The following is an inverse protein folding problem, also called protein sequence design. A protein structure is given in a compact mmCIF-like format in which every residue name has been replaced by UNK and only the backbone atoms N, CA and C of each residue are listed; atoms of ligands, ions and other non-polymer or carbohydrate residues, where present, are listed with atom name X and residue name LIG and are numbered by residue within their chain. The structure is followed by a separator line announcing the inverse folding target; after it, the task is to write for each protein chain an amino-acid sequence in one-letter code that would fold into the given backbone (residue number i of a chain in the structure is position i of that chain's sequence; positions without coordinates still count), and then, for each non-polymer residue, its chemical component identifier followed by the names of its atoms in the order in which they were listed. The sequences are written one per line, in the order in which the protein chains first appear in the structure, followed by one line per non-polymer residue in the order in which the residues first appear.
data_IF_765416346441
#
_entry.id   IF_765416346441
#
_cell.length_a   1.000
_cell.length_b   1.000
_cell.length_c   1.000
_cell.angle_alpha   90.00
_cell.angle_beta   90.00
_cell.angle_gamma   90.00
#
_symmetry.space_group_name_H-M   'P 1'
#
loop_
_entity.id
_entity.type
_entity.pdbx_description
1 polymer ?
#
# COMPACT_ATOMS: atom_id res chain seq x y z
N UNK A 1 -23.23 0.19 24.01
CA UNK A 1 -22.19 0.37 24.45
C UNK A 1 -21.80 1.26 22.92
N UNK A 2 -21.32 3.05 23.27
CA UNK A 2 -21.54 4.03 22.48
C UNK A 2 -20.25 3.35 21.20
N UNK A 3 -21.35 3.52 19.85
CA UNK A 3 -20.19 3.21 18.40
C UNK A 3 -18.64 3.96 18.68
N UNK A 4 -17.87 3.45 18.14
CA UNK A 4 -16.70 4.00 18.21
C UNK A 4 -16.76 4.79 16.36
N UNK A 5 -15.73 6.19 16.78
CA UNK A 5 -15.93 6.63 15.69
C UNK A 5 -14.34 6.52 14.73
N UNK A 6 -14.80 6.44 13.44
CA UNK A 6 -13.83 6.01 11.99
C UNK A 6 -13.22 7.41 11.71
N UNK A 7 -12.33 7.56 11.68
CA UNK A 7 -11.80 8.65 10.77
C UNK A 7 -11.65 7.96 9.25
N UNK A 8 -11.88 7.97 8.57
CA UNK A 8 -11.60 7.38 6.78
C UNK A 8 -11.00 8.98 6.19
N UNK A 9 -9.32 8.47 6.22
CA UNK A 9 -8.19 9.26 5.54
C UNK A 9 -8.25 9.12 4.04
N UNK A 10 -8.59 9.62 2.87
CA UNK A 10 -8.59 9.22 1.58
C UNK A 10 -8.51 10.28 0.41
N UNK A 11 -8.15 10.01 -0.63
CA UNK A 11 -7.46 11.00 -1.74
C UNK A 11 -6.00 10.81 -1.77
N UNK A 12 -5.63 12.54 -1.96
CA UNK A 12 -4.72 12.01 -1.36
C UNK A 12 -3.62 12.96 -2.43
N UNK A 13 -1.80 13.81 -2.40
CA UNK A 13 -1.79 14.46 -3.62
C UNK A 13 -0.69 13.10 -4.12
N UNK A 14 -1.10 12.06 -4.95
CA UNK A 14 -0.35 11.02 -5.71
C UNK A 14 -1.06 11.03 -6.82
N UNK A 15 -0.31 10.47 -7.73
CA UNK A 15 -0.74 9.62 -8.73
C UNK A 15 -2.59 8.29 -8.87
N UNK A 16 -2.53 8.24 -7.84
CA UNK A 16 -3.40 7.57 -6.93
C UNK A 16 -4.94 7.81 -6.52
N UNK A 17 -4.87 9.06 -6.81
CA UNK A 17 -5.79 9.78 -6.17
C UNK A 17 -7.32 9.52 -6.30
N UNK A 18 -8.02 8.86 -7.40
CA UNK A 18 -8.89 8.06 -7.62
C UNK A 18 -8.83 7.17 -7.24
N UNK A 19 -7.93 6.40 -6.98
CA UNK A 19 -8.23 5.02 -6.92
C UNK A 19 -8.68 4.97 -5.11
N UNK A 20 -7.88 6.01 -4.18
CA UNK A 20 -8.16 6.36 -2.95
C UNK A 20 -9.78 6.46 -2.88
N UNK A 21 -10.17 7.38 -3.66
CA UNK A 21 -10.97 7.83 -3.85
C UNK A 21 -12.86 6.82 -3.45
N UNK A 22 -12.13 6.06 -4.32
CA UNK A 22 -13.33 4.60 -4.50
C UNK A 22 -12.78 3.49 -3.50
N UNK A 23 -11.47 3.11 -3.58
CA UNK A 23 -11.44 2.04 -2.07
C UNK A 23 -12.03 3.17 -0.53
N UNK A 24 -11.83 4.56 -0.77
CA UNK A 24 -12.52 5.22 0.86
C UNK A 24 -14.08 5.17 0.40
N UNK A 25 -14.83 4.89 -0.62
CA UNK A 25 -16.48 4.31 -0.92
C UNK A 25 -16.37 3.27 -0.70
N UNK A 26 -16.18 2.05 -0.96
CA UNK A 26 -16.47 0.97 -0.71
C UNK A 26 -16.11 0.43 0.79
N UNK A 27 -15.57 1.26 1.98
CA UNK A 27 -15.19 1.07 3.04
C UNK A 27 -16.24 1.79 3.44
N UNK A 28 -16.78 3.08 3.17
CA UNK A 28 -18.25 3.48 3.51
C UNK A 28 -19.38 2.95 3.57
N UNK A 29 -19.48 2.34 2.30
CA UNK A 29 -20.50 1.29 2.37
C UNK A 29 -20.79 0.16 2.80
N UNK A 30 -19.03 -0.62 3.16
CA UNK A 30 -19.24 -1.72 3.86
C UNK A 30 -19.00 -2.45 5.36
N UNK A 31 -19.16 -0.78 6.14
CA UNK A 31 -18.27 -0.85 7.35
C UNK A 31 -19.66 -1.06 7.95
N UNK A 32 -19.75 -2.02 9.57
CA UNK A 32 -20.70 -2.42 10.11
C UNK A 32 -21.11 -0.57 11.07
N UNK A 33 -21.86 -0.32 10.39
CA UNK A 33 -22.28 1.10 10.82
C UNK A 33 -23.40 0.86 12.38
N UNK A 34 -23.57 -0.52 12.88
CA UNK A 34 -24.06 -0.63 14.10
C UNK A 34 -22.84 -0.69 15.05
N UNK A 35 -21.62 -1.24 14.84
CA UNK A 35 -21.03 -0.72 15.75
C UNK A 35 -20.06 1.16 15.16
N UNK A 36 -19.66 1.65 14.03
CA UNK A 36 -18.78 2.30 13.97
C UNK A 36 -19.97 3.77 13.36
N UNK A 37 -19.23 4.49 13.47
CA UNK A 37 -19.73 6.20 13.20
C UNK A 37 -18.63 6.43 12.47
N UNK A 38 -19.20 6.94 11.44
CA UNK A 38 -17.57 7.57 10.21
C UNK A 38 -17.59 8.79 10.08
N UNK A 39 -16.51 9.53 9.96
CA UNK A 39 -15.93 10.64 9.81
C UNK A 39 -14.66 10.60 8.82
N UNK A 40 -15.46 11.63 7.76
CA UNK A 40 -14.69 11.45 6.31
C UNK A 40 -13.76 12.59 6.42
N UNK A 41 -12.28 12.63 6.26
CA UNK A 41 -11.34 13.69 5.86
C UNK A 41 -10.30 13.02 4.95
N UNK A 42 -10.98 14.18 3.74
CA UNK A 42 -10.66 14.20 2.05
C UNK A 42 -9.54 14.80 2.19
N UNK A 43 -8.56 14.09 1.39
CA UNK A 43 -7.27 15.04 0.83
C UNK A 43 -7.37 15.51 -0.57
N UNK A 44 -7.17 16.67 -1.14
CA UNK A 44 -6.88 17.34 -2.15
C UNK A 44 -5.92 16.98 -3.02
N UNK A 45 -5.73 16.75 -4.38
CA UNK A 45 -4.78 17.24 -4.97
C UNK A 45 -3.68 17.93 -4.67
N UNK A 46 -3.54 18.77 -3.79
CA UNK A 46 -2.63 19.96 -3.55
C UNK A 46 -2.60 19.20 -1.84
N UNK A 47 -3.28 18.46 -1.93
CA UNK A 47 -2.65 17.77 0.22
C UNK A 47 -3.10 18.70 1.04
N UNK A 48 -4.41 19.37 0.81
CA UNK A 48 -5.03 20.00 1.93
C UNK A 48 -6.22 18.96 2.67
N UNK A 49 -6.67 18.71 3.57
CA UNK A 49 -7.44 17.89 4.51
C UNK A 49 -8.62 18.87 4.45
N UNK A 50 -9.69 17.93 4.75
CA UNK A 50 -11.11 18.45 4.41
C UNK A 50 -12.20 17.42 5.69
N UNK A 51 -12.80 17.76 6.08
CA UNK A 51 -14.15 16.98 6.92
C UNK A 51 -15.03 17.35 5.54
N UNK A 52 -15.59 16.12 4.93
CA UNK A 52 -16.68 15.80 3.89
C UNK A 52 -17.58 15.37 4.72
N UNK A 53 -18.73 15.79 4.02
CA UNK A 53 -20.72 15.26 4.20
C UNK A 53 -20.46 13.59 3.56
N UNK A 54 -20.69 12.99 4.41
CA UNK A 54 -21.10 11.74 4.26
C UNK A 54 -21.75 11.54 2.57
N UNK A 55 -22.81 12.49 2.81
CA UNK A 55 -23.95 12.45 1.78
C UNK A 55 -23.63 13.06 0.06
N UNK A 56 -22.08 13.94 0.31
CA UNK A 56 -21.76 14.52 -0.92
C UNK A 56 -20.55 14.07 -0.96
N UNK A 57 -19.66 13.97 -0.42
CA UNK A 57 -18.55 13.93 -0.55
C UNK A 57 -17.31 13.71 -1.65
N UNK A 58 -18.48 12.65 -2.61
CA UNK A 58 -17.77 12.60 -4.24
C UNK A 58 -18.79 12.95 -4.86
N UNK A 59 -17.73 13.41 -6.11
CA UNK A 59 -18.48 13.68 -7.27
C UNK A 59 -18.28 12.47 -8.65
N UNK A 60 -19.60 11.96 -9.31
CA UNK A 60 -19.55 10.52 -9.79
C UNK A 60 -19.17 9.20 -9.54
N UNK A 61 -19.56 9.19 -7.78
CA UNK A 61 -19.39 8.14 -7.22
C UNK A 61 -19.11 6.74 -7.59
N UNK A 62 -19.84 6.83 -9.05
CA UNK A 62 -20.22 5.28 -9.91
C UNK A 62 -19.25 5.48 -11.25
N UNK A 63 -18.70 6.29 -11.67
CA UNK A 63 -17.82 6.17 -12.33
C UNK A 63 -16.12 6.61 -12.48
N UNK A 64 -15.59 5.76 -12.19
CA UNK A 64 -14.16 5.45 -12.25
C UNK A 64 -13.69 6.69 -13.06
N UNK A 65 -13.79 6.21 -14.02
CA UNK A 65 -13.18 7.67 -14.60
C UNK A 65 -13.27 8.97 -14.40
N UNK A 66 -14.69 9.28 -13.80
CA UNK A 66 -14.59 10.84 -13.36
C UNK A 66 -14.75 11.30 -12.01
N UNK A 67 -14.33 10.08 -11.29
CA UNK A 67 -15.10 10.05 -9.52
C UNK A 67 -13.82 11.83 -9.22
N UNK A 68 -14.44 12.36 -7.98
CA UNK A 68 -13.74 13.47 -7.82
C UNK A 68 -13.83 13.36 -6.40
N UNK A 69 -13.33 14.15 -5.59
CA UNK A 69 -13.80 14.43 -4.54
C UNK A 69 -14.27 15.90 -4.16
N UNK A 70 -15.39 16.12 -3.39
CA UNK A 70 -16.32 17.17 -3.80
C UNK A 70 -15.86 18.14 -2.57
N UNK A 71 -15.99 19.40 -3.10
CA UNK A 71 -14.92 20.60 -2.06
C UNK A 71 -16.10 20.83 -0.63
N UNK A 72 -14.84 21.09 0.28
CA UNK A 72 -15.00 21.53 1.58
C UNK A 72 -14.96 22.77 1.93
N UNK A 73 -15.87 23.19 2.74
CA UNK A 73 -14.80 24.60 3.15
C UNK A 73 -13.90 24.28 4.48
N UNK A 74 -14.51 23.46 5.13
CA UNK A 74 -13.74 23.05 7.01
C UNK A 74 -12.50 22.23 6.53
N UNK A 75 -11.01 23.35 6.70
CA UNK A 75 -10.01 22.49 7.03
C UNK A 75 -9.42 22.11 7.73
N UNK A 76 -9.07 20.70 8.09
CA UNK A 76 -8.49 20.12 9.14
C UNK A 76 -7.08 20.47 9.58
N UNK A 77 -6.82 20.80 11.00
CA UNK A 77 -5.02 20.93 11.12
C UNK A 77 -5.33 19.60 12.40
N UNK A 78 -4.09 19.25 12.72
CA UNK A 78 -3.55 18.28 13.59
C UNK A 78 -3.12 19.37 15.13
N UNK A 79 -3.43 18.46 16.02
CA UNK A 79 -2.71 19.47 17.74
C UNK A 79 -2.02 18.31 17.93
N UNK A 80 -0.33 18.15 17.38
CA UNK A 80 0.99 17.06 18.15
C UNK A 80 0.68 16.94 19.78
N UNK A 81 0.80 15.46 20.43
CA UNK A 81 0.90 15.72 21.58
C UNK A 81 -0.25 15.77 22.64
N UNK A 82 -1.74 15.90 21.89
CA UNK A 82 -2.86 15.71 22.74
C UNK A 82 -2.94 14.29 22.87
N UNK A 83 -4.49 14.37 24.30
CA UNK A 83 -4.82 12.97 24.07
C UNK A 83 -6.53 13.15 23.42
N UNK A 84 -7.35 14.10 23.36
CA UNK A 84 -8.24 14.55 22.63
C UNK A 84 -8.41 15.58 21.53
N UNK A 85 -8.91 15.76 20.95
CA UNK A 85 -9.17 16.73 20.16
C UNK A 85 -7.80 17.32 19.30
N UNK A 86 -7.32 16.33 18.85
CA UNK A 86 -6.21 15.89 18.14
C UNK A 86 -6.52 16.87 16.80
N UNK A 87 -8.07 16.75 15.74
CA UNK A 87 -8.02 17.46 14.88
C UNK A 87 -9.16 18.72 15.42
N UNK A 88 -8.63 19.65 14.68
CA UNK A 88 -9.50 21.10 14.45
C UNK A 88 -9.56 22.00 13.18
N UNK A 89 -10.66 22.67 13.36
CA UNK A 89 -11.14 23.33 12.18
C UNK A 89 -9.84 24.75 11.99
N UNK A 90 -8.87 24.41 10.67
CA UNK A 90 -7.74 25.26 10.68
C UNK A 90 -8.44 26.60 10.24
N UNK A 91 -9.58 26.61 10.21
CA UNK A 91 -10.40 28.06 9.86
C UNK A 91 -10.68 28.86 11.47
N UNK A 92 -10.89 28.74 12.97
CA UNK A 92 -11.58 28.86 13.48
C UNK A 92 -10.88 28.13 14.83
N UNK A 93 -9.62 27.05 14.33
CA UNK A 93 -9.13 26.82 15.75
C UNK A 93 -9.98 25.93 16.60
N UNK A 94 -11.11 25.20 16.74
CA UNK A 94 -12.36 25.09 17.15
C UNK A 94 -12.30 23.17 17.29
N UNK A 95 -11.86 22.19 17.96
CA UNK A 95 -11.71 20.89 17.45
C UNK A 95 -13.08 20.73 16.90
N UNK A 96 -12.21 19.38 16.02
CA UNK A 96 -13.79 18.69 15.18
C UNK A 96 -14.02 17.40 16.39
N UNK A 97 -15.04 16.84 15.57
CA UNK A 97 -15.08 15.93 15.99
C UNK A 97 -14.12 14.47 16.87
N UNK A 98 -14.47 14.21 17.84
CA UNK A 98 -13.58 13.49 18.55
C UNK A 98 -13.56 12.10 17.74
N UNK A 99 -11.91 11.46 16.88
CA UNK A 99 -11.89 10.37 16.22
C UNK A 99 -11.31 8.97 17.05
N UNK A 100 -11.42 7.97 17.06
CA UNK A 100 -11.28 6.85 17.99
C UNK A 100 -10.17 6.29 17.71
N UNK A 101 -10.30 5.90 16.32
CA UNK A 101 -9.32 5.31 15.17
C UNK A 101 -9.20 5.62 13.88
N UNK A 102 -8.24 6.25 13.09
CA UNK A 102 -8.07 6.14 11.77
C UNK A 102 -8.06 5.28 10.62
N UNK A 103 -8.70 5.10 9.75
CA UNK A 103 -9.04 4.14 8.82
C UNK A 103 -8.06 4.97 7.45
N UNK A 104 -6.26 4.94 7.41
CA UNK A 104 -6.20 5.47 5.88
C UNK A 104 -6.00 4.78 4.62
N UNK A 105 -6.72 5.43 3.78
CA UNK A 105 -6.92 4.81 2.48
C UNK A 105 -6.12 5.61 1.14
N UNK A 106 -4.86 6.12 1.91
CA UNK A 106 -4.42 7.19 0.52
C UNK A 106 -3.49 6.26 0.12
N UNK A 107 -3.51 5.96 -1.16
CA UNK A 107 -2.11 5.27 -1.81
C UNK A 107 -1.29 6.16 -2.16
N UNK A 108 0.03 5.22 -2.50
CA UNK A 108 1.28 6.17 -2.94
C UNK A 108 1.74 7.06 -2.29
N UNK A 109 2.68 8.28 -2.55
CA UNK A 109 3.49 8.64 -1.97
C UNK A 109 2.41 9.86 -0.96
N UNK A 110 3.14 9.94 0.63
CA UNK A 110 2.50 10.01 1.23
C UNK A 110 1.99 9.93 2.22
N UNK A 111 1.23 8.80 1.43
CA UNK A 111 -0.40 8.00 2.34
C UNK A 111 0.47 6.61 2.62
N UNK A 112 2.01 5.85 1.90
CA UNK A 112 2.28 4.65 1.87
C UNK A 112 3.66 4.51 2.44
N UNK A 113 4.29 5.69 2.69
CA UNK A 113 5.90 6.18 2.36
C UNK A 113 5.86 6.29 4.34
N UNK A 114 5.69 6.38 5.23
CA UNK A 114 5.51 6.55 6.61
C UNK A 114 4.94 7.85 7.01
N UNK A 115 5.05 8.59 6.18
CA UNK A 115 4.95 10.51 5.91
C UNK A 115 3.06 10.37 6.81
N UNK A 116 2.45 9.94 6.55
CA UNK A 116 0.98 10.26 6.81
C UNK A 116 0.85 9.40 8.38
N UNK A 117 1.36 8.10 8.72
CA UNK A 117 1.58 7.21 9.59
C UNK A 117 2.90 7.94 11.16
N UNK A 118 3.46 8.79 10.08
CA UNK A 118 4.46 9.66 11.40
C UNK A 118 3.30 10.74 12.03
N UNK A 119 2.69 11.65 11.21
CA UNK A 119 1.45 12.55 11.60
C UNK A 119 0.64 11.94 12.44
N UNK A 120 -0.16 11.02 12.09
CA UNK A 120 -1.22 10.60 12.46
C UNK A 120 -0.21 10.21 14.41
N UNK A 121 0.83 9.13 14.27
CA UNK A 121 1.69 8.78 15.89
C UNK A 121 1.76 9.80 16.40
N UNK A 122 2.24 11.00 15.87
CA UNK A 122 2.44 12.30 16.99
C UNK A 122 1.57 12.99 17.16
N UNK A 123 0.20 12.79 16.38
CA UNK A 123 -1.08 12.87 16.74
C UNK A 123 -1.91 12.05 17.90
N UNK A 124 -1.01 10.94 18.56
CA UNK A 124 -1.67 10.35 19.52
C UNK A 124 -3.12 9.57 18.97
N UNK A 125 -3.17 9.02 17.28
CA UNK A 125 -3.92 8.50 17.04
C UNK A 125 -3.88 7.49 16.57
N UNK A 126 -4.66 6.48 16.79
CA UNK A 126 -4.70 4.71 16.45
C UNK A 126 -5.51 4.96 14.93
N UNK A 127 -3.99 4.37 14.30
CA UNK A 127 -4.56 4.18 12.77
C UNK A 127 -4.62 2.50 12.26
N UNK A 128 -5.10 2.44 11.04
CA UNK A 128 -4.99 1.10 10.54
C UNK A 128 -4.34 0.81 9.35
N UNK A 129 -3.37 -0.08 9.35
CA UNK A 129 -2.32 -0.26 8.84
C UNK A 129 -0.87 -0.77 9.41
N UNK A 130 0.33 -0.60 8.66
CA UNK A 130 1.52 -0.74 9.15
C UNK A 130 2.21 0.85 9.76
N UNK A 131 3.06 0.72 10.74
CA UNK A 131 3.83 2.03 11.36
C UNK A 131 4.80 2.69 10.16
N UNK A 132 5.57 4.31 10.57
CA UNK A 132 5.89 4.69 9.88
C UNK A 132 7.43 3.38 9.51
N UNK A 133 8.05 2.77 10.72
CA UNK A 133 8.79 2.08 9.81
C UNK A 133 8.60 0.91 8.59
N UNK A 134 7.16 0.16 8.69
CA UNK A 134 7.11 -1.41 7.67
C UNK A 134 6.37 -0.15 6.72
N UNK A 135 5.69 1.02 6.78
CA UNK A 135 5.11 1.23 5.41
C UNK A 135 6.79 2.11 4.61
N UNK A 136 7.58 3.05 5.47
CA UNK A 136 8.71 3.12 4.52
C UNK A 136 9.90 2.35 4.12
N UNK A 137 10.20 1.39 4.60
CA UNK A 137 10.93 0.14 4.38
C UNK A 137 10.09 -0.74 3.18
N UNK A 138 8.47 -0.82 2.81
CA UNK A 138 7.96 -1.52 2.23
C UNK A 138 8.04 -0.54 0.94
N UNK A 139 7.52 0.74 1.05
CA UNK A 139 7.86 1.35 -0.11
C UNK A 139 8.73 1.71 -0.95
N UNK A 140 9.84 1.82 -0.40
CA UNK A 140 11.29 1.76 -0.81
C UNK A 140 12.00 0.60 -0.92
N UNK A 141 11.91 -0.10 -2.40
CA UNK A 141 12.31 -1.15 -3.07
C UNK A 141 14.03 -1.50 -3.17
N UNK A 142 14.87 -0.43 -2.85
CA UNK A 142 15.95 -0.85 -2.48
C UNK A 142 16.19 -1.23 -1.37
N UNK A 143 15.51 -0.64 -0.34
CA UNK A 143 15.20 -1.22 1.62
C UNK A 143 14.57 -2.35 1.77
N UNK A 144 13.72 -2.71 0.92
CA UNK A 144 12.60 -3.86 0.64
C UNK A 144 13.53 -4.87 0.33
N UNK A 145 14.03 -4.58 -0.72
CA UNK A 145 15.24 -6.29 -1.57
C UNK A 145 15.89 -6.23 -0.29
N UNK A 146 17.05 -5.90 -0.06
CA UNK A 146 18.22 -5.59 0.60
C UNK A 146 17.23 -6.08 2.47
N UNK A 147 16.47 -5.60 2.56
CA UNK A 147 16.21 -6.08 3.79
C UNK A 147 15.46 -7.92 3.87
N UNK A 148 14.90 -8.34 2.79
CA UNK A 148 14.78 -9.91 2.17
C UNK A 148 15.86 -10.23 2.28
N UNK A 149 16.69 -9.53 1.06
CA UNK A 149 17.89 -10.73 1.11
C UNK A 149 18.38 -11.22 2.43
N UNK A 150 18.59 -9.99 3.35
CA UNK A 150 19.46 -10.47 4.39
C UNK A 150 18.59 -11.49 5.35
N UNK A 151 17.13 -11.23 5.26
CA UNK A 151 16.27 -12.71 5.95
C UNK A 151 16.58 -13.88 4.90
N UNK A 152 17.46 -13.81 4.02
CA UNK A 152 17.75 -15.04 3.51
C UNK A 152 15.93 -15.35 2.48
N UNK A 153 15.34 -14.19 1.89
CA UNK A 153 14.16 -14.75 1.43
C UNK A 153 14.37 -14.35 -0.47
N UNK A 154 14.48 -14.94 -1.26
CA UNK A 154 14.41 -14.88 -2.64
C UNK A 154 13.39 -13.55 -3.35
N UNK A 155 14.46 -13.04 -3.92
CA UNK A 155 14.36 -11.92 -4.43
C UNK A 155 15.06 -11.60 -5.99
N UNK A 156 14.43 -10.73 -6.62
CA UNK A 156 15.25 -10.65 -8.11
C UNK A 156 16.35 -10.00 -7.88
N UNK A 157 17.62 -10.30 -8.65
CA UNK A 157 18.85 -9.42 -8.66
C UNK A 157 18.77 -8.55 -8.75
N UNK A 158 19.22 -7.69 -8.40
CA UNK A 158 18.83 -6.08 -8.82
C UNK A 158 20.69 -4.74 -8.63
N UNK A 159 20.79 -4.08 -9.05
CA UNK A 159 21.41 -3.01 -9.03
C UNK A 159 20.75 -1.46 -8.69
N UNK A 160 21.46 -0.94 -7.73
CA UNK A 160 20.63 0.40 -7.43
C UNK A 160 21.40 1.50 -7.94
N UNK A 161 20.46 2.53 -8.90
CA UNK A 161 21.04 3.51 -9.08
C UNK A 161 20.73 4.79 -8.66
N UNK A 162 21.81 5.42 -8.03
CA UNK A 162 21.45 7.16 -7.40
C UNK A 162 22.13 8.16 -8.17
N UNK A 163 21.92 9.56 -8.46
CA UNK A 163 22.65 10.83 -9.11
C UNK A 163 23.93 10.86 -8.92
N UNK A 164 24.75 9.96 -7.61
CA UNK A 164 25.88 9.50 -7.50
C UNK A 164 26.69 8.87 -8.18
N UNK A 165 25.59 7.96 -8.17
CA UNK A 165 26.72 6.84 -8.80
C UNK A 165 26.41 5.65 -9.99
N UNK A 166 25.12 6.92 -10.86
CA UNK A 166 24.59 6.16 -12.01
C UNK A 166 25.49 5.97 -13.25
N UNK A 167 26.62 7.11 -13.47
CA UNK A 167 27.79 7.20 -14.29
C UNK A 167 28.79 6.08 -14.28
N UNK A 168 28.88 5.09 -13.45
CA UNK A 168 29.78 4.28 -12.55
C UNK A 168 28.93 3.32 -13.28
N UNK A 169 27.90 2.64 -13.57
CA UNK A 169 27.42 1.37 -14.40
C UNK A 169 26.82 1.38 -15.39
N UNK A 170 27.18 1.21 -16.37
CA UNK A 170 27.03 0.88 -18.07
C UNK A 170 25.87 -0.35 -18.08
N UNK A 171 25.21 -0.24 -19.06
CA UNK A 171 24.09 -1.18 -19.68
C UNK A 171 25.28 -2.41 -19.69
N UNK A 172 26.23 -2.52 -20.22
CA UNK A 172 26.85 -3.65 -20.74
C UNK A 172 27.31 -4.31 -19.27
N UNK A 173 27.53 -3.87 -18.30
CA UNK A 173 28.12 -4.06 -17.08
C UNK A 173 26.59 -4.48 -16.41
N UNK A 174 25.95 -3.82 -16.20
CA UNK A 174 24.32 -4.44 -15.51
C UNK A 174 23.82 -5.39 -16.51
N UNK A 175 23.65 -5.41 -17.60
CA UNK A 175 23.04 -6.20 -18.40
C UNK A 175 24.06 -8.27 -18.34
N UNK A 176 25.11 -7.94 -17.97
CA UNK A 176 25.94 -8.93 -17.90
C UNK A 176 26.17 -9.81 -16.88
N UNK A 177 25.63 -8.70 -15.99
CA UNK A 177 25.70 -9.44 -14.41
C UNK A 177 24.50 -9.75 -13.67
N UNK A 178 22.94 -9.33 -14.57
CA UNK A 178 21.37 -9.65 -14.49
C UNK A 178 20.68 -10.21 -15.30
N UNK A 179 21.37 -10.14 -16.00
CA UNK A 179 20.83 -10.96 -17.29
C UNK A 179 19.98 -9.82 -18.89
N UNK A 180 18.91 -10.36 -19.54
CA UNK A 180 18.09 -9.44 -19.90
C UNK A 180 16.69 -10.72 -20.09
N UNK A 181 15.76 -9.93 -20.02
CA UNK A 181 15.69 -8.08 -19.99
C UNK A 181 15.19 -7.63 -18.68
N UNK A 182 16.00 -6.47 -18.45
CA UNK A 182 15.59 -5.94 -17.35
C UNK A 182 14.42 -5.06 -16.87
N UNK A 183 14.18 -4.59 -15.57
CA UNK A 183 13.49 -4.12 -15.39
C UNK A 183 13.80 -2.52 -14.72
N UNK A 184 13.77 -1.73 -15.20
CA UNK A 184 13.62 -0.23 -14.61
C UNK A 184 13.12 0.71 -13.70
N UNK A 185 12.94 0.71 -12.64
CA UNK A 185 11.60 1.46 -11.78
C UNK A 185 12.55 2.39 -10.53
N UNK A 186 11.51 3.65 -10.52
CA UNK A 186 11.88 4.22 -9.35
C UNK A 186 11.46 3.62 -8.52
N UNK A 187 12.39 3.98 -6.85
CA UNK A 187 12.35 3.14 -5.74
C UNK A 187 11.05 3.35 -5.17
N UNK A 188 10.72 4.59 -4.94
CA UNK A 188 9.68 4.58 -3.89
C UNK A 188 8.48 5.33 -5.02
N UNK A 189 8.09 4.51 -6.06
CA UNK A 189 6.61 4.73 -6.62
C UNK A 189 5.78 3.70 -6.56
N UNK A 190 4.42 3.66 -6.67
CA UNK A 190 3.27 2.41 -6.53
C UNK A 190 2.74 2.35 -8.09
N UNK A 191 1.96 1.56 -8.35
CA UNK A 191 1.19 1.60 -9.53
C UNK A 191 1.77 1.38 -10.92
N UNK A 192 3.33 0.87 -11.26
CA UNK A 192 4.26 0.76 -12.02
C UNK A 192 4.55 2.02 -12.92
N UNK A 193 4.11 3.26 -11.73
CA UNK A 193 4.99 4.71 -12.30
C UNK A 193 6.31 4.39 -12.91
N UNK A 194 6.17 5.11 -13.76
CA UNK A 194 7.97 5.50 -14.10
C UNK A 194 8.95 4.09 -14.43
N UNK A 195 8.29 3.08 -14.73
CA UNK A 195 8.72 1.35 -14.70
C UNK A 195 8.75 0.73 -16.10
N UNK A 196 9.75 0.98 -16.56
CA UNK A 196 10.33 -0.06 -18.11
C UNK A 196 10.74 -1.23 -18.03
N UNK A 197 10.42 -1.56 -19.31
CA UNK A 197 10.75 -2.75 -19.47
C UNK A 197 12.25 -2.69 -20.05
N UNK A 198 13.74 -3.56 -20.43
CA UNK A 198 14.70 -2.67 -21.33
C UNK A 198 15.29 -4.29 -21.75
N UNK A 199 15.33 -3.73 -22.95
CA UNK A 199 16.04 -5.17 -24.11
C UNK A 199 17.84 -4.96 -24.43
N UNK A 200 17.91 -3.54 -24.92
CA UNK A 200 19.11 -2.47 -25.39
C UNK A 200 19.30 -1.82 -24.64
N UNK A 201 20.43 -1.12 -25.06
CA UNK A 201 21.10 0.28 -24.00
C UNK A 201 20.33 1.45 -24.72
N UNK A 202 19.67 1.40 -25.77
CA UNK A 202 18.97 2.58 -26.27
C UNK A 202 17.62 2.56 -25.12
N UNK A 203 17.13 1.58 -25.28
CA UNK A 203 16.27 1.40 -23.84
C UNK A 203 15.95 1.78 -22.96
N UNK A 204 17.24 1.47 -22.42
CA UNK A 204 18.30 1.19 -20.56
C UNK A 204 18.47 2.48 -20.54
N UNK A 205 19.10 3.69 -21.26
CA UNK A 205 18.93 5.18 -20.96
C UNK A 205 17.91 6.31 -20.86
N UNK A 206 17.25 5.54 -21.84
CA UNK A 206 15.79 6.38 -21.80
C UNK A 206 14.83 6.07 -20.54
N UNK A 207 15.07 4.43 -19.96
CA UNK A 207 14.10 4.08 -18.77
C UNK A 207 14.67 5.13 -17.66
N UNK A 208 16.29 4.70 -17.56
CA UNK A 208 17.02 5.07 -15.84
C UNK A 208 16.54 6.77 -16.49
N UNK A 209 16.23 7.40 -17.25
CA UNK A 209 16.27 9.05 -17.17
C UNK A 209 15.11 9.18 -16.72
N UNK A 210 13.71 8.26 -17.33
CA UNK A 210 12.40 8.42 -17.07
C UNK A 210 12.08 8.24 -15.23
N UNK A 211 12.73 7.21 -15.02
CA UNK A 211 12.73 6.77 -13.59
C UNK A 211 13.06 7.74 -12.61
N UNK A 212 14.45 8.71 -12.96
CA UNK A 212 14.84 10.05 -12.10
C UNK A 212 13.99 11.10 -12.29
N UNK A 213 13.08 10.88 -12.97
CA UNK A 213 11.69 11.77 -13.38
C UNK A 213 11.11 11.85 -11.94
N UNK A 214 10.54 10.58 -11.60
CA UNK A 214 9.71 10.31 -10.71
C UNK A 214 10.31 10.05 -9.05
N UNK A 215 12.11 9.87 -8.94
CA UNK A 215 12.71 9.62 -7.72
C UNK A 215 13.93 9.85 -7.80
N UNK A 216 15.01 10.31 -7.11
CA UNK A 216 16.15 10.09 -6.47
C UNK A 216 16.93 9.18 -6.76
N UNK A 217 16.08 7.97 -6.42
CA UNK A 217 16.98 6.30 -6.53
C UNK A 217 16.08 5.57 -7.66
N UNK A 218 16.68 5.16 -8.48
CA UNK A 218 16.37 3.78 -9.20
C UNK A 218 17.03 2.52 -8.89
N UNK A 219 15.66 1.56 -9.11
CA UNK A 219 16.23 0.18 -8.80
C UNK A 219 15.89 -0.23 -10.58
N UNK A 220 16.98 -0.99 -11.08
CA UNK A 220 17.22 -1.90 -12.11
C UNK A 220 17.35 -3.30 -11.56
N UNK A 221 16.36 -3.95 -12.15
CA UNK A 221 16.41 -5.95 -11.80
C UNK A 221 16.17 -6.61 -12.92
N UNK A 222 16.69 -7.95 -12.65
CA UNK A 222 16.40 -8.94 -13.72
C UNK A 222 15.24 -9.43 -13.56
N UNK A 223 14.46 -9.50 -15.43
CA UNK A 223 13.40 -9.53 -15.19
C UNK A 223 13.29 -11.28 -14.98
N UNK A 224 11.97 -11.54 -14.31
CA UNK A 224 11.70 -12.86 -13.77
C UNK A 224 10.26 -13.29 -14.29
N UNK A 225 10.68 -14.77 -14.97
CA UNK A 225 9.42 -15.30 -15.67
C UNK A 225 8.56 -16.24 -14.66
N UNK A 226 7.67 -15.68 -14.22
CA UNK A 226 7.02 -16.40 -13.83
C UNK A 226 4.86 -16.30 -13.81
N UNK A 227 4.62 -16.28 -12.75
CA UNK A 227 3.03 -16.59 -12.78
C UNK A 227 3.09 -15.34 -11.82
N UNK A 228 2.52 -14.39 -11.70
CA UNK A 228 1.94 -13.34 -10.73
C UNK A 228 1.22 -13.55 -9.65
N UNK A 229 1.83 -13.95 -8.30
CA UNK A 229 0.53 -14.34 -7.61
C UNK A 229 1.09 -13.31 -6.58
N UNK A 230 -0.24 -13.52 -6.00
CA UNK A 230 -0.26 -12.16 -4.86
C UNK A 230 -1.02 -13.16 -3.37
N UNK A 231 -0.68 -12.45 -2.19
CA UNK A 231 -0.99 -13.06 -0.65
C UNK A 231 -1.27 -11.84 0.31
N UNK A 232 -2.45 -12.06 0.65
CA UNK A 232 -3.24 -11.38 1.48
C UNK A 232 -2.47 -11.55 2.88
N UNK A 233 -1.91 -10.87 4.14
CA UNK A 233 -1.19 -10.69 5.12
C UNK A 233 -2.02 -10.19 5.74
N UNK A 234 -2.90 -10.55 7.33
CA UNK A 234 -3.35 -9.62 8.36
C UNK A 234 -3.11 -9.95 9.60
N UNK A 235 -2.95 -9.12 10.43
CA UNK A 235 -2.47 -9.16 12.19
C UNK A 235 -1.51 -8.26 12.31
N UNK A 236 -1.09 -8.48 13.54
CA UNK A 236 0.30 -7.56 14.23
C UNK A 236 1.40 -8.92 14.51
N UNK A 237 1.61 -9.09 15.93
CA UNK A 237 2.92 -10.58 16.38
C UNK A 237 2.39 -11.07 15.65
N UNK A 238 0.94 -12.31 15.34
CA UNK A 238 0.59 -13.25 15.07
C UNK A 238 -0.22 -13.24 13.86
N UNK A 239 0.42 -12.97 12.68
CA UNK A 239 -0.13 -12.72 11.12
C UNK A 239 -0.44 -13.67 10.64
N UNK A 240 -1.37 -13.86 9.90
CA UNK A 240 -2.12 -14.58 8.94
C UNK A 240 -2.31 -14.38 7.80
N UNK A 241 -1.98 -15.52 6.49
CA UNK A 241 -1.95 -15.25 5.05
C UNK A 241 -3.13 -15.79 4.79
N UNK A 242 -4.00 -15.15 3.91
CA UNK A 242 -4.94 -15.74 2.83
C UNK A 242 -4.49 -16.86 1.76
N UNK A 243 -5.93 -17.73 1.29
CA UNK A 243 -4.72 -18.17 0.14
C UNK A 243 -4.76 -17.07 -0.94
N UNK A 244 -3.66 -17.90 -2.13
CA UNK A 244 -3.24 -17.13 -3.03
C UNK A 244 -3.90 -16.71 -4.01
N UNK A 245 -4.02 -15.67 -4.56
CA UNK A 245 -5.06 -15.30 -6.00
C UNK A 245 -3.87 -15.17 -7.38
N UNK A 246 -4.21 -15.21 -8.68
CA UNK A 246 -3.21 -15.05 -9.72
C UNK A 246 -3.41 -13.43 -10.08
N UNK A 247 -2.64 -12.93 -10.78
CA UNK A 247 -3.18 -12.13 -11.88
C UNK A 247 -2.46 -12.25 -13.31
N UNK A 248 -3.50 -13.36 -14.05
CA UNK A 248 -3.50 -13.33 -15.24
C UNK A 248 -3.17 -12.53 -16.45
N UNK A 249 -2.46 -11.86 -16.73
CA UNK A 249 -1.93 -10.49 -17.77
C UNK A 249 -2.34 -11.55 -19.32
N UNK A 250 -3.37 -10.14 -20.18
CA UNK A 250 -3.40 -10.59 -21.47
C UNK A 250 -2.39 -9.86 -22.32
N UNK A 251 -1.56 -9.22 -21.93
CA UNK A 251 -0.03 -8.42 -22.23
C UNK A 251 1.33 -8.94 -21.63
N UNK A 252 2.42 -8.89 -22.01
CA UNK A 252 3.49 -9.01 -21.48
C UNK A 252 4.12 -7.80 -20.31
N UNK A 253 2.89 -6.75 -19.88
CA UNK A 253 3.36 -5.56 -18.75
C UNK A 253 2.45 -5.58 -18.39
N UNK A 254 2.12 -5.68 -17.10
CA UNK A 254 1.52 -4.85 -16.32
C UNK A 254 1.12 -3.05 -16.17
N UNK A 255 0.69 -2.47 -16.76
CA UNK A 255 0.94 -1.10 -16.73
C UNK A 255 -0.04 -0.39 -15.57
N UNK A 256 0.23 0.90 -15.34
CA UNK A 256 -0.89 1.39 -14.84
C UNK A 256 -2.32 1.68 -15.72
N UNK A 257 -2.66 1.75 -17.11
CA UNK A 257 -4.12 1.58 -17.24
C UNK A 257 -4.58 0.46 -16.99
N UNK A 258 -3.89 -0.73 -17.42
CA UNK A 258 -3.95 -2.02 -17.20
C UNK A 258 -4.70 -2.37 -15.68
N UNK A 259 -4.11 -1.66 -15.06
CA UNK A 259 -4.45 -2.17 -13.11
C UNK A 259 -5.70 -1.31 -13.00
N UNK A 260 -5.95 -0.05 -13.33
CA UNK A 260 -7.28 0.79 -13.53
C UNK A 260 -8.14 0.86 -14.26
N UNK A 261 -7.68 1.09 -15.31
CA UNK A 261 -8.88 1.80 -16.38
C UNK A 261 -9.16 0.98 -17.11
N UNK A 262 -8.49 -0.14 -17.58
CA UNK A 262 -8.70 -1.74 -18.43
C UNK A 262 -8.99 -3.03 -17.59
N UNK A 263 -10.47 -2.88 -17.61
CA UNK A 263 -11.07 -3.92 -17.24
C UNK A 263 -10.70 -5.62 -17.91
N UNK A 264 -10.48 -5.13 -19.02
CA UNK A 264 -9.77 -6.54 -19.94
C UNK A 264 -8.09 -6.93 -19.72
N UNK A 265 -7.57 -5.95 -19.33
CA UNK A 265 -6.32 -5.52 -19.20
C UNK A 265 -5.79 -6.66 -18.47
N UNK A 266 -6.60 -7.42 -17.36
CA UNK A 266 -6.21 -8.30 -16.55
C UNK A 266 -7.39 -9.27 -16.17
N UNK A 267 -6.67 -10.59 -16.19
CA UNK A 267 -7.98 -11.19 -15.37
C UNK A 267 -7.10 -11.63 -13.53
N UNK A 268 -8.07 -11.47 -12.58
CA UNK A 268 -7.75 -11.86 -11.21
C UNK A 268 -8.14 -13.62 -11.12
N UNK A 269 -7.81 -14.20 -10.59
CA UNK A 269 -7.88 -15.73 -11.00
C UNK A 269 -7.63 -16.07 -9.15
N UNK A 270 -8.93 -16.05 -8.05
CA UNK A 270 -9.19 -16.34 -6.98
C UNK A 270 -9.91 -17.72 -6.29
N UNK A 271 -9.71 -18.44 -5.45
CA UNK A 271 -8.09 -19.02 -5.52
C UNK A 271 -7.37 -19.02 -6.68
N UNK A 272 -6.24 -19.13 -6.65
CA UNK A 272 -4.72 -18.93 -7.86
C UNK A 272 -4.96 -20.71 -8.10
N UNK A 273 -5.07 -21.08 -9.49
CA UNK A 273 -5.07 -22.72 -9.44
C UNK A 273 -3.23 -22.92 -9.69
N UNK A 274 -3.24 -23.18 -8.26
CA UNK A 274 -1.69 -23.75 -7.73
C UNK A 274 -2.00 -25.26 -7.09
N UNK A 275 -0.64 -26.01 -7.11
CA UNK A 275 -0.73 -26.53 -5.81
C UNK A 275 -0.83 -26.27 -4.75
N UNK A 276 -1.67 -27.19 -3.56
CA UNK A 276 -2.12 -26.92 -2.27
C UNK A 276 -0.34 -26.37 -1.57
N UNK A 277 0.24 -27.60 -1.87
CA UNK A 277 1.50 -27.40 -0.89
C UNK A 277 2.63 -25.95 -1.72
N UNK A 278 2.21 -25.52 -2.62
CA UNK A 278 2.81 -24.12 -3.16
C UNK A 278 2.22 -23.05 -2.72
N UNK A 279 0.31 -23.16 -2.40
CA UNK A 279 -0.07 -22.07 -1.86
C UNK A 279 0.37 -22.21 -0.34
N UNK A 280 0.49 -23.35 -0.05
CA UNK A 280 0.72 -22.92 1.72
C UNK A 280 2.49 -22.54 1.72
N UNK A 281 3.50 -22.72 0.61
CA UNK A 281 4.72 -21.93 0.60
C UNK A 281 4.79 -20.64 0.76
N UNK A 282 4.10 -20.47 -0.51
CA UNK A 282 3.90 -18.46 -0.69
C UNK A 282 3.46 -18.30 0.39
N UNK A 283 2.17 -18.71 1.20
CA UNK A 283 1.61 -18.38 2.44
C UNK A 283 2.65 -18.23 3.35
N UNK A 284 3.74 -18.95 3.90
CA UNK A 284 4.60 -19.12 4.83
C UNK A 284 5.63 -17.72 4.50
N UNK A 285 5.77 -17.77 3.54
CA UNK A 285 7.03 -16.86 2.77
C UNK A 285 6.36 -15.19 2.80
N UNK A 286 5.22 -14.82 2.55
CA UNK A 286 4.12 -13.90 2.43
C UNK A 286 4.56 -13.71 4.13
N UNK A 287 3.63 -14.32 5.26
CA UNK A 287 3.94 -14.32 6.74
C UNK A 287 5.63 -13.97 7.11
N UNK A 288 6.72 -14.40 6.47
CA UNK A 288 8.16 -14.00 6.88
C UNK A 288 8.30 -13.21 6.33
N UNK A 289 8.14 -12.73 4.95
CA UNK A 289 8.61 -11.24 4.35
C UNK A 289 7.60 -9.98 5.07
N UNK A 290 6.45 -9.96 5.55
CA UNK A 290 5.85 -9.25 6.36
C UNK A 290 6.30 -8.92 7.72
N UNK A 291 6.44 -9.95 8.48
CA UNK A 291 7.83 -9.73 9.90
C UNK A 291 8.75 -9.31 9.47
N UNK A 292 9.54 -9.86 8.83
CA UNK A 292 11.30 -8.63 8.04
C UNK A 292 10.89 -7.22 8.12
N UNK A 293 9.99 -7.22 7.32
CA UNK A 293 9.65 -5.62 7.42
C UNK A 293 9.02 -4.78 7.93
N UNK A 294 8.79 -5.51 9.62
CA UNK A 294 8.36 -4.70 10.34
C UNK A 294 6.47 -4.46 10.39
N UNK A 295 6.18 -5.36 9.37
CA UNK A 295 4.36 -4.59 8.98
C UNK A 295 3.57 -4.87 10.22
N UNK A 296 2.87 -4.36 10.09
CA UNK A 296 1.28 -5.01 11.07
C UNK A 296 -0.26 -4.21 10.36
N UNK A 297 -0.81 -4.32 11.14
CA UNK A 297 -2.55 -4.65 10.24
C UNK A 297 -2.42 -5.13 9.15
N UNK A 298 -1.95 -4.41 7.96
CA UNK A 298 -2.64 -5.71 6.68
C UNK A 298 -0.90 -5.50 6.04
N UNK A 299 -0.80 -6.23 4.92
CA UNK A 299 -0.40 -5.91 3.71
C UNK A 299 -0.52 -6.93 2.60
N UNK A 300 -0.22 -6.87 1.05
CA UNK A 300 -0.52 -7.69 0.44
C UNK A 300 1.08 -8.30 0.06
N UNK A 301 1.39 -9.31 -0.67
CA UNK A 301 2.63 -9.55 -0.81
C UNK A 301 2.52 -10.43 -1.88
N UNK A 302 3.48 -9.75 -3.21
CA UNK A 302 2.97 -9.78 -4.45
C UNK A 302 4.43 -10.90 -4.95
N UNK A 303 4.39 -11.93 -5.62
CA UNK A 303 5.38 -13.07 -5.80
C UNK A 303 5.60 -13.35 -7.08
N UNK A 304 6.45 -13.66 -8.05
CA UNK A 304 6.82 -14.46 -9.14
C UNK A 304 6.88 -16.20 -8.74
N UNK A 305 5.88 -17.10 -9.23
CA UNK A 305 6.14 -18.11 -9.10
C UNK A 305 6.71 -18.48 -10.58
N UNK A 306 8.13 -19.40 -10.44
CA UNK A 306 8.23 -19.40 -11.77
C UNK A 306 7.82 -21.38 -12.29
N UNK A 307 8.66 -21.61 -13.64
CA UNK A 307 8.09 -22.86 -14.17
C UNK A 307 8.73 -23.90 -12.54
N UNK A 308 9.59 -23.79 -11.97
CA UNK A 308 10.39 -24.52 -11.24
C UNK A 308 10.20 -24.54 -9.81
N UNK A 309 8.59 -23.85 -10.10
CA UNK A 309 8.14 -23.84 -8.31
C UNK A 309 8.97 -22.62 -7.39
N UNK A 310 9.98 -22.09 -8.36
CA UNK A 310 10.76 -20.97 -7.12
C UNK A 310 9.57 -19.85 -6.47
N UNK A 311 9.94 -19.15 -5.73
CA UNK A 311 8.76 -18.46 -5.16
C UNK A 311 10.08 -17.30 -4.94
N UNK A 312 9.43 -16.05 -5.94
CA UNK A 312 10.58 -14.50 -6.13
C UNK A 312 9.51 -13.60 -5.56
N UNK A 313 9.78 -13.34 -4.44
CA UNK A 313 9.39 -12.01 -3.97
C UNK A 313 9.03 -10.69 -4.62
N UNK A 314 8.58 -9.82 -5.15
CA UNK A 314 7.90 -9.07 -6.59
C UNK A 314 8.31 -7.88 -4.98
N UNK A 315 7.01 -7.44 -4.62
CA UNK A 315 7.00 -6.19 -3.98
C UNK A 315 5.67 -6.56 -2.65
N UNK A 316 5.95 -4.94 -1.69
CA UNK A 316 4.95 -5.84 -0.38
C UNK A 316 3.95 -4.32 -0.18
N UNK A 317 2.69 -4.56 -0.48
CA UNK A 317 1.97 -3.75 -0.28
C UNK A 317 1.38 -3.58 1.20
N UNK A 318 1.61 -2.19 1.68
CA UNK A 318 1.35 -2.04 3.65
C UNK A 318 -0.45 -1.41 2.96
N UNK A 319 -0.75 -0.78 2.28
CA UNK A 319 -2.37 -0.28 2.11
C UNK A 319 -2.31 -0.75 0.99
N UNK A 320 -3.33 -1.95 0.59
CA UNK A 320 -3.40 -2.54 -0.51
C UNK A 320 -5.08 -1.77 -1.10
N UNK A 321 -5.12 -1.67 -2.28
CA UNK A 321 -6.66 -1.27 -2.94
C UNK A 321 -7.89 -1.83 -2.37
N UNK A 322 -8.55 -1.31 -1.73
CA UNK A 322 -9.59 -1.60 -1.74
C UNK A 322 -11.05 -1.40 -1.79
N UNK A 323 -11.26 -1.90 -3.48
CA UNK A 323 -12.24 -1.31 -4.85
C UNK A 323 -12.62 -2.68 -4.32
N UNK A 324 -13.97 -3.03 -4.77
CA UNK A 324 -14.73 -4.22 -5.50
C UNK A 324 -14.08 -5.52 -6.04
N UNK A 325 -13.04 -4.66 -7.25
CA UNK A 325 -12.22 -5.44 -8.15
C UNK A 325 -10.88 -5.94 -7.33
N UNK A 326 -10.00 -5.15 -6.17
CA UNK A 326 -8.92 -5.10 -5.72
C UNK A 326 -8.92 -6.82 -4.67
N UNK A 327 -7.80 -7.17 -5.26
CA UNK A 327 -6.93 -8.67 -4.99
C UNK A 327 -7.30 -8.93 -3.34
N UNK A 328 -7.06 -7.74 -2.97
CA UNK A 328 -6.70 -7.86 -0.78
C UNK A 328 -8.22 -8.68 -0.39
N UNK A 329 -9.11 -7.51 -0.27
CA UNK A 329 -10.25 -7.83 0.22
C UNK A 329 -11.24 -9.31 -0.49
N UNK A 330 -10.87 -9.43 -2.15
CA UNK A 330 -11.23 -11.43 -2.44
C UNK A 330 -10.56 -12.07 -2.25
N UNK A 331 -9.00 -12.05 -1.75
CA UNK A 331 -8.31 -13.32 -0.92
C UNK A 331 -8.86 -13.35 0.36
N UNK A 332 -9.00 -12.66 0.96
CA UNK A 332 -9.86 -12.63 2.75
C UNK A 332 -10.85 -12.80 2.30
N UNK A 333 -12.05 -13.02 1.38
CA UNK A 333 -13.01 -13.14 1.12
C UNK A 333 -13.69 -14.94 0.45
N UNK A 334 -11.83 -15.23 -0.33
CA UNK A 334 -11.91 -16.83 -0.48
C UNK A 334 -11.48 -17.30 0.78
N UNK A 335 -10.81 -16.75 1.58
CA UNK A 335 -10.26 -17.22 3.41
C UNK A 335 -11.24 -17.51 4.23
N UNK A 336 -12.79 -16.70 3.64
CA UNK A 336 -13.59 -17.46 4.49
C UNK A 336 -14.10 -16.06 5.65
N UNK A 337 -13.50 -14.88 5.00
CA UNK A 337 -13.10 -13.56 5.79
C UNK A 337 -14.48 -12.38 5.25
N UNK A 338 -15.64 -12.20 5.76
CA UNK A 338 -16.31 -11.14 4.67
C UNK A 338 -15.75 -9.35 4.73
N UNK A 339 -15.86 -9.24 3.67
CA UNK A 339 -15.63 -7.74 3.49
C UNK A 339 -15.94 -6.92 4.65
N UNK A 340 -16.58 -6.88 5.19
CA UNK A 340 -17.12 -5.78 7.03
C UNK A 340 -16.04 -6.36 7.76
N UNK A 341 -16.30 -7.81 7.74
CA UNK A 341 -15.46 -8.45 8.62
C UNK A 341 -13.93 -7.82 8.64
N UNK A 342 -13.01 -7.70 7.59
CA UNK A 342 -12.03 -7.77 7.34
C UNK A 342 -11.55 -6.20 7.85
N UNK A 343 -12.78 -4.97 7.58
CA UNK A 343 -12.88 -3.76 7.93
C UNK A 343 -12.90 -3.69 9.38
N UNK A 344 -13.76 -4.60 10.00
CA UNK A 344 -13.57 -4.54 11.45
C UNK A 344 -12.37 -5.12 12.13
N UNK A 345 -12.25 -6.38 11.65
CA UNK A 345 -10.60 -6.87 12.15
C UNK A 345 -9.32 -5.61 12.00
N UNK A 346 -9.08 -4.80 10.89
CA UNK A 346 -8.31 -3.91 10.90
C UNK A 346 -8.46 -3.45 11.71
N UNK A 347 -9.94 -2.40 11.95
CA UNK A 347 -10.06 -1.49 13.17
C UNK A 347 -9.52 -2.19 14.23
N UNK A 348 -9.82 -3.31 14.88
CA UNK A 348 -9.36 -3.70 15.98
C UNK A 348 -8.24 -3.69 16.49
N UNK A 349 -7.28 -4.57 14.92
CA UNK A 349 -5.44 -4.38 15.05
C UNK A 349 -4.94 -3.20 15.51
N UNK A 350 -5.46 -2.03 14.68
CA UNK A 350 -5.04 -0.21 15.09
C UNK A 350 -5.34 -0.36 16.69
N UNK A 351 -6.89 -0.37 17.17
CA UNK A 351 -6.55 -0.38 18.30
C UNK A 351 -5.71 -1.17 19.27
N UNK A 352 -5.30 -2.48 19.06
CA UNK A 352 -4.64 -2.84 19.65
C UNK A 352 -3.18 -3.14 19.68
N UNK A 353 -2.57 -2.21 18.45
CA UNK A 353 -1.44 -2.06 18.67
C UNK A 353 -0.96 -0.88 19.25
N UNK A 354 -2.10 0.46 18.82
CA UNK A 354 -2.44 1.54 19.77
C UNK A 354 -1.98 1.48 21.61
N UNK A 355 -3.27 0.58 21.63
CA UNK A 355 -2.75 0.43 23.43
C UNK A 355 -1.41 -0.62 23.32
N UNK A 356 -0.44 -0.99 23.14
CA UNK A 356 0.53 -2.10 23.21
C UNK A 356 1.43 -0.83 23.42
N UNK A 357 1.66 0.13 22.41
CA UNK A 357 2.66 0.98 22.27
C UNK A 357 1.95 1.95 23.42
N UNK A 358 0.97 2.61 23.65
CA UNK A 358 0.55 3.37 24.70
C UNK A 358 1.53 2.70 26.38
N UNK A 359 1.10 1.56 26.24
CA UNK A 359 1.37 0.78 27.12
C UNK A 359 3.37 0.82 27.67
N UNK A 360 4.05 1.18 26.80
CA UNK A 360 5.71 1.04 26.85
C UNK A 360 5.80 2.26 27.40
N UNK A 361 7.02 2.01 28.40
CA UNK A 361 7.17 3.77 29.16
C UNK A 361 8.05 4.84 27.91
N UNK A 362 7.79 5.72 28.41
CA UNK A 362 8.34 6.65 27.72
C UNK A 362 9.35 7.17 28.67
N UNK A 363 9.79 7.14 30.02
CA UNK A 363 10.82 7.59 30.32
C UNK A 363 11.24 6.53 31.57
N UNK A 364 12.41 6.89 32.03
CA UNK A 364 13.83 5.65 32.49
C UNK A 364 12.74 5.73 34.44
N UNK A 365 11.93 7.07 34.75
CA UNK A 365 11.92 7.35 35.97
C UNK A 365 10.25 7.12 36.09
N UNK A 366 9.63 7.28 35.29
CA UNK A 366 8.20 7.06 34.91
C UNK A 366 7.58 5.89 34.94
#
# INVERSE_FOLDING_TARGET
MAKQRVGIVFGGKSAEHEVSLQSAKNIVDAIDKSRFDVVLLGIDKQGQWHVNDASQYLLNPHDPAHIALNPSEVSVATVPGVVKEQLIDAGNAQALAQIDVVFPIVHGTLGEDGSLQGMLRMANLPFVGSDVLGSAACMDKDVTKRLLRDAGLNIAPFVTLTRANRDKHSFAQISGELGLPLFVKPANQGSSVGVSKVTSEAEFTQAVRLAFEFDHKVVVEQGIKGREIECAVLGNDFPQASTCGEVVLNSDFYSYDTKYIDDKGAQVVVPADIDPAINDKIRAIAIRAYQTLGCCGMARVDVFLTAENEVVINEINTLPGFTNISMYPKLWQASGLSYPELITRLIELALERHAADSALKSSVNG
#
